data_IF_796467711966
#
_entry.id   IF_796467711966
#
_cell.length_a   1.000
_cell.length_b   1.000
_cell.length_c   1.000
_cell.angle_alpha   90.00
_cell.angle_beta   90.00
_cell.angle_gamma   90.00
#
_symmetry.space_group_name_H-M   'P 1'
#
loop_
_entity.id
_entity.type
_entity.pdbx_description
1 polymer ?
#
# COMPACT_ATOMS: atom_id res chain seq x y z
N UNK A 1 13.29 -16.07 19.30
CA UNK A 1 12.17 -15.52 20.14
C UNK A 1 11.25 -16.16 19.27
N UNK A 2 10.36 -17.10 19.77
CA UNK A 2 9.10 -18.41 19.01
C UNK A 2 8.38 -17.19 17.70
N UNK A 3 7.92 -15.86 18.51
CA UNK A 3 7.05 -15.32 17.59
C UNK A 3 7.97 -14.69 16.28
N UNK A 4 9.12 -14.16 16.27
CA UNK A 4 9.61 -13.72 15.42
C UNK A 4 10.03 -14.42 14.53
N UNK A 5 10.52 -15.95 14.91
CA UNK A 5 10.92 -16.99 14.12
C UNK A 5 9.46 -17.59 13.22
N UNK A 6 8.11 -17.82 13.65
CA UNK A 6 6.75 -17.49 12.98
C UNK A 6 6.18 -16.59 11.89
N UNK A 7 6.51 -15.15 12.54
CA UNK A 7 6.29 -14.10 11.85
C UNK A 7 7.27 -14.36 10.34
N UNK A 8 8.67 -14.48 10.67
CA UNK A 8 9.53 -14.51 9.42
C UNK A 8 9.48 -15.72 8.42
N UNK A 9 8.87 -17.15 9.03
CA UNK A 9 8.67 -18.26 8.09
C UNK A 9 6.68 -18.09 7.38
N UNK A 10 5.74 -17.87 7.77
CA UNK A 10 4.73 -17.57 7.63
C UNK A 10 5.09 -15.78 6.59
N UNK A 11 6.01 -15.42 7.07
CA UNK A 11 6.26 -13.71 5.79
C UNK A 11 7.18 -14.63 4.48
N UNK A 12 7.80 -15.41 4.45
CA UNK A 12 8.74 -16.22 3.74
C UNK A 12 7.41 -17.02 2.93
N UNK A 13 6.69 -17.81 3.39
CA UNK A 13 5.51 -18.98 3.02
C UNK A 13 4.63 -18.20 2.13
N UNK A 14 3.92 -16.89 2.84
CA UNK A 14 3.28 -15.86 1.53
C UNK A 14 4.43 -15.11 0.86
N UNK A 15 5.64 -15.12 0.60
CA UNK A 15 6.47 -14.27 -0.44
C UNK A 15 6.27 -15.51 -1.69
N UNK A 16 6.12 -17.12 -1.10
CA UNK A 16 6.52 -17.45 -2.42
C UNK A 16 4.69 -17.86 -3.43
N UNK A 17 3.82 -17.32 -2.76
CA UNK A 17 2.55 -17.51 -3.66
C UNK A 17 2.25 -16.53 -4.61
N UNK A 18 2.40 -15.51 -4.51
CA UNK A 18 2.11 -14.29 -5.07
C UNK A 18 2.64 -13.60 -6.78
N UNK A 19 3.96 -13.91 -7.24
CA UNK A 19 4.19 -13.50 -8.59
C UNK A 19 3.44 -13.53 -9.62
N UNK A 20 3.27 -15.32 -9.82
CA UNK A 20 1.79 -15.76 -10.55
C UNK A 20 1.03 -14.84 -10.93
N UNK A 21 0.23 -14.17 -10.12
CA UNK A 21 -0.90 -13.50 -9.68
C UNK A 21 -0.84 -11.91 -10.17
N UNK A 22 0.45 -11.68 -9.91
CA UNK A 22 0.91 -10.11 -10.49
C UNK A 22 1.05 -10.16 -11.86
N UNK A 23 1.89 -11.26 -12.33
CA UNK A 23 2.03 -11.42 -13.79
C UNK A 23 0.99 -11.51 -15.05
N UNK A 24 -0.28 -12.28 -14.38
CA UNK A 24 -0.98 -13.05 -15.34
C UNK A 24 -2.33 -12.15 -14.93
N UNK A 25 -2.62 -11.49 -14.07
CA UNK A 25 -4.04 -10.34 -13.85
C UNK A 25 -3.29 -9.03 -13.89
N UNK A 26 -2.36 -8.57 -13.30
CA UNK A 26 -2.25 -7.15 -13.12
C UNK A 26 -2.06 -6.94 -11.93
N UNK A 27 -1.75 -5.25 -11.54
CA UNK A 27 -1.35 -5.18 -9.85
C UNK A 27 -2.58 -4.69 -9.75
N UNK A 28 -3.66 -4.17 -10.32
CA UNK A 28 -5.15 -3.72 -9.70
C UNK A 28 -5.77 -4.88 -9.54
N UNK A 29 -6.12 -5.77 -10.39
CA UNK A 29 -7.09 -7.19 -9.67
C UNK A 29 -6.11 -7.86 -9.02
N UNK A 30 -4.74 -8.16 -8.64
CA UNK A 30 -3.66 -8.80 -7.51
C UNK A 30 -3.98 -7.85 -6.08
N UNK A 31 -3.99 -6.56 -5.97
CA UNK A 31 -4.58 -5.82 -5.18
C UNK A 31 -6.27 -5.73 -4.76
N UNK A 32 -6.95 -6.25 -5.87
CA UNK A 32 -8.48 -6.05 -5.37
C UNK A 32 -8.85 -7.59 -4.44
N UNK A 33 -8.15 -8.80 -5.25
CA UNK A 33 -8.33 -9.83 -4.43
C UNK A 33 -7.63 -10.14 -3.48
N UNK A 34 -6.19 -9.42 -2.94
CA UNK A 34 -5.72 -9.11 -1.48
C UNK A 34 -6.82 -8.44 -0.82
N UNK A 35 -7.60 -7.48 -1.04
CA UNK A 35 -8.21 -6.69 0.13
C UNK A 35 -9.64 -7.25 0.23
N UNK A 36 -10.31 -8.06 -0.88
CA UNK A 36 -11.19 -9.01 -0.42
C UNK A 36 -10.82 -10.27 0.66
N UNK A 37 -9.84 -10.78 -0.02
CA UNK A 37 -9.67 -11.74 0.87
C UNK A 37 -9.43 -11.65 2.23
N UNK A 38 -8.59 -10.21 2.67
CA UNK A 38 -8.85 -10.01 3.99
C UNK A 38 -9.47 -9.44 4.27
N UNK A 39 -10.64 -8.40 3.78
CA UNK A 39 -11.94 -8.39 4.51
C UNK A 39 -12.85 -9.58 4.69
N UNK A 40 -12.85 -10.66 4.56
CA UNK A 40 -13.39 -11.77 4.36
C UNK A 40 -13.12 -12.14 5.59
N UNK A 41 -11.91 -11.98 6.25
CA UNK A 41 -10.95 -11.94 7.52
C UNK A 41 -11.26 -11.20 9.14
N UNK A 42 -11.61 -10.03 8.27
CA UNK A 42 -12.17 -9.09 8.79
C UNK A 42 -13.15 -7.98 8.75
N UNK A 43 -14.62 -8.83 8.91
CA UNK A 43 -15.99 -8.63 8.52
C UNK A 43 -16.39 -7.45 9.58
N UNK A 44 -15.99 -7.23 10.64
CA UNK A 44 -16.38 -6.31 11.22
C UNK A 44 -15.36 -4.56 10.90
N UNK A 45 -14.59 -4.81 10.07
CA UNK A 45 -13.93 -3.23 9.71
C UNK A 45 -14.43 -3.09 7.89
N UNK A 46 -15.36 -1.88 7.95
CA UNK A 46 -15.51 -1.45 6.63
C UNK A 46 -14.33 -1.08 6.24
N UNK A 47 -14.34 -1.54 4.73
CA UNK A 47 -13.40 -1.31 4.00
C UNK A 47 -13.84 -0.52 2.62
N UNK A 48 -13.06 0.24 1.92
CA UNK A 48 -13.59 1.06 0.56
C UNK A 48 -12.00 1.03 0.31
N UNK A 49 -12.15 0.32 -1.72
CA UNK A 49 -10.93 0.55 -2.37
C UNK A 49 -10.93 1.58 -3.25
N UNK A 50 -10.55 2.36 -4.03
CA UNK A 50 -10.76 3.25 -5.23
C UNK A 50 -9.08 2.98 -5.98
N UNK A 51 -9.36 1.94 -6.98
CA UNK A 51 -8.22 1.66 -7.79
C UNK A 51 -8.35 1.92 -9.62
N UNK A 52 -7.73 2.80 -9.58
CA UNK A 52 -7.62 2.75 -11.29
C UNK A 52 -7.51 2.46 -12.22
N UNK A 53 -8.46 2.01 -12.79
CA UNK A 53 -9.08 0.70 -13.97
C UNK A 53 -7.77 0.84 -15.26
N UNK A 54 -7.32 2.20 -15.69
CA UNK A 54 -6.37 2.11 -16.59
C UNK A 54 -4.51 2.15 -15.83
N UNK A 55 -4.20 1.76 -14.96
CA UNK A 55 -3.52 1.80 -14.10
C UNK A 55 -2.54 1.57 -15.17
N UNK A 56 -1.48 1.60 -15.44
CA UNK A 56 -0.34 0.82 -16.57
C UNK A 56 0.81 0.94 -15.52
N UNK A 57 1.18 -0.46 -15.56
CA UNK A 57 2.38 -0.60 -14.21
C UNK A 57 2.84 -1.63 -15.01
N UNK A 58 4.25 -1.01 -15.93
CA UNK A 58 4.98 -2.46 -16.76
C UNK A 58 5.83 -3.27 -15.12
N UNK A 59 6.42 -2.19 -15.27
CA UNK A 59 7.81 -2.81 -14.46
C UNK A 59 7.14 -3.59 -13.48
N UNK A 60 7.85 -4.89 -13.41
CA UNK A 60 8.06 -5.83 -12.41
C UNK A 60 7.89 -5.54 -11.00
N UNK A 61 8.81 -4.92 -10.47
CA UNK A 61 9.18 -4.74 -9.30
C UNK A 61 8.48 -3.56 -8.66
N UNK A 62 7.80 -2.51 -9.35
CA UNK A 62 6.97 -1.72 -9.02
C UNK A 62 5.44 -2.80 -8.66
N UNK A 63 5.37 -3.81 -9.24
CA UNK A 63 3.79 -4.11 -9.10
C UNK A 63 4.13 -5.07 -8.22
N UNK A 64 5.50 -5.35 -7.87
CA UNK A 64 6.08 -6.35 -6.14
C UNK A 64 5.83 -5.45 -5.47
N UNK A 65 6.31 -4.26 -5.29
CA UNK A 65 6.74 -3.22 -4.39
C UNK A 65 4.95 -2.62 -3.97
N UNK A 66 4.21 -2.09 -4.70
CA UNK A 66 2.83 -1.67 -4.29
C UNK A 66 2.05 -2.47 -3.65
N UNK A 67 2.57 -3.92 -4.38
CA UNK A 67 1.54 -5.38 -3.77
C UNK A 67 1.96 -4.93 -2.36
N UNK A 68 3.34 -5.49 -1.79
CA UNK A 68 4.14 -5.60 -0.55
C UNK A 68 3.74 -4.68 0.01
N UNK A 69 3.57 -3.67 -0.43
CA UNK A 69 3.21 -2.16 0.67
C UNK A 69 1.50 -2.24 1.36
N UNK A 70 1.00 -2.71 0.46
CA UNK A 70 -0.47 -3.05 0.91
C UNK A 70 -0.69 -3.76 1.83
N UNK A 71 0.21 -4.81 1.16
CA UNK A 71 0.17 -6.12 2.27
C UNK A 71 0.63 -5.92 3.98
N UNK A 72 1.83 -5.43 3.85
CA UNK A 72 2.32 -4.81 5.26
C UNK A 72 1.31 -3.72 5.66
N UNK A 73 0.54 -2.94 4.96
CA UNK A 73 -0.17 -2.11 5.78
C UNK A 73 -1.64 -2.65 6.54
N UNK A 74 -1.89 -4.04 6.00
CA UNK A 74 -3.25 -4.38 6.29
C UNK A 74 -2.85 -5.21 7.66
N UNK A 75 -1.30 -6.04 7.02
CA UNK A 75 -1.31 -6.34 8.39
C UNK A 75 -0.73 -5.70 9.50
N UNK A 76 -0.65 -4.48 9.62
CA UNK A 76 -0.32 -3.28 10.53
C UNK A 76 -1.93 -3.17 10.74
N UNK A 77 -2.95 -2.94 10.29
CA UNK A 77 -4.28 -3.07 10.30
C UNK A 77 -4.51 -3.70 11.20
N UNK A 78 -4.12 -4.86 10.98
CA UNK A 78 -5.20 -6.09 11.84
C UNK A 78 -4.24 -6.08 12.64
N UNK A 79 -2.90 -6.03 13.54
CA UNK A 79 -2.32 -6.17 14.61
C UNK A 79 -2.24 -5.24 15.67
N UNK A 80 -2.73 -3.98 15.14
CA UNK A 80 -2.57 -2.82 15.96
C UNK A 80 -2.98 -1.58 16.17
N UNK A 81 -4.12 -1.39 14.93
CA UNK A 81 -4.53 -0.17 13.97
C UNK A 81 -6.16 -0.37 15.19
N UNK A 82 -6.76 -1.44 14.82
CA UNK A 82 -8.36 -1.50 16.11
C UNK A 82 -9.01 -0.23 15.21
N UNK A 83 -9.56 -0.50 13.89
CA UNK A 83 -9.84 0.80 12.97
C UNK A 83 -11.47 -0.02 12.80
N UNK A 84 -12.00 0.88 12.51
CA UNK A 84 -13.41 0.71 12.26
C UNK A 84 -13.82 0.84 10.20
N UNK A 85 -12.56 1.97 10.09
CA UNK A 85 -12.51 2.15 8.80
C UNK A 85 -11.16 1.92 7.95
N UNK A 86 -11.08 1.16 6.38
CA UNK A 86 -10.18 1.03 5.66
C UNK A 86 -10.33 1.58 4.61
N UNK A 87 -9.36 2.58 3.95
CA UNK A 87 -9.08 3.07 2.67
C UNK A 87 -8.41 3.19 1.82
N UNK A 88 -8.32 1.91 0.61
CA UNK A 88 -6.69 2.12 -0.30
C UNK A 88 -7.38 2.84 -1.33
N UNK A 89 -6.13 3.60 -1.72
CA UNK A 89 -6.27 4.17 -3.14
C UNK A 89 -5.15 3.67 -3.73
N UNK A 90 -5.23 3.25 -5.20
CA UNK A 90 -4.40 3.74 -6.35
C UNK A 90 -4.92 4.12 -7.53
N UNK A 91 -3.95 5.00 -7.59
CA UNK A 91 -4.23 5.95 -8.91
C UNK A 91 -2.75 6.17 -9.47
N UNK A 92 -2.33 5.94 -10.87
CA UNK A 92 -1.78 6.87 -11.96
C UNK A 92 -1.44 8.57 -12.25
N UNK A 93 -0.83 9.43 -11.77
CA UNK A 93 -1.08 10.72 -12.85
C UNK A 93 0.22 10.81 -14.23
N UNK A 94 -0.15 10.75 -14.90
CA UNK A 94 0.81 11.44 -16.49
C UNK A 94 1.06 12.74 -15.51
N UNK A 95 2.45 12.55 -16.33
CA UNK A 95 3.92 13.66 -15.64
C UNK A 95 4.18 13.82 -17.02
N UNK A 96 4.94 14.97 -17.56
CA UNK A 96 5.90 15.13 -18.66
C UNK A 96 7.11 14.13 -18.70
N UNK A 97 7.82 13.86 -17.30
CA UNK A 97 8.72 12.94 -17.64
C UNK A 97 8.61 11.70 -16.92
N UNK A 98 7.38 11.01 -17.35
CA UNK A 98 6.71 9.69 -17.15
C UNK A 98 5.75 9.77 -15.75
N UNK A 99 4.99 8.88 -15.83
CA UNK A 99 3.85 8.87 -15.21
C UNK A 99 4.24 8.50 -13.54
N UNK A 100 3.42 9.30 -12.30
CA UNK A 100 3.58 8.70 -11.26
C UNK A 100 2.44 8.02 -10.78
N UNK A 101 3.26 6.59 -10.08
CA UNK A 101 2.11 6.26 -8.99
C UNK A 101 2.24 6.72 -7.74
N UNK A 102 0.81 6.89 -7.57
CA UNK A 102 0.40 6.82 -6.19
C UNK A 102 -0.59 6.12 -5.07
N UNK A 103 -0.05 5.80 -4.29
CA UNK A 103 -0.48 4.69 -3.29
C UNK A 103 -0.98 4.95 -1.97
N UNK A 104 -2.17 5.46 -1.25
CA UNK A 104 -2.36 5.72 -0.43
C UNK A 104 -3.89 4.70 0.49
N UNK A 105 -3.31 4.27 1.88
CA UNK A 105 -4.01 3.01 2.59
C UNK A 105 -3.91 4.55 4.15
N UNK A 106 -5.03 4.39 4.41
CA UNK A 106 -5.53 5.19 5.29
C UNK A 106 -6.53 4.03 6.39
N UNK A 107 -6.30 4.11 7.89
CA UNK A 107 -7.33 3.82 8.49
C UNK A 107 -7.59 4.73 9.37
N UNK A 108 -8.69 4.28 10.42
CA UNK A 108 -9.31 5.18 11.51
C UNK A 108 -8.59 4.68 13.05
N UNK A 109 -8.29 4.23 13.21
CA UNK A 109 -7.75 3.27 14.24
C UNK A 109 -7.28 4.06 14.90
N UNK A 110 -6.66 3.87 16.05
CA UNK A 110 -5.78 4.25 17.41
C UNK A 110 -4.61 4.87 17.10
N UNK A 111 -3.90 5.21 15.86
CA UNK A 111 -2.54 5.13 15.58
C UNK A 111 -1.33 4.86 16.73
N UNK A 112 0.05 5.58 16.13
CA UNK A 112 0.51 5.32 16.95
C UNK A 112 1.91 6.21 17.12
N UNK A 113 2.83 6.34 17.62
CA UNK A 113 3.71 7.62 17.33
C UNK A 113 5.11 6.62 16.59
N UNK A 114 5.30 7.30 15.13
CA UNK A 114 5.97 6.91 14.35
C UNK A 114 7.39 6.99 14.41
N UNK A 115 7.97 7.77 15.21
CA UNK A 115 9.37 8.00 16.29
C UNK A 115 9.47 7.12 17.07
N UNK A 116 8.88 6.16 17.42
CA UNK A 116 9.03 4.97 18.90
C UNK A 116 10.09 4.29 18.34
N UNK A 117 11.55 4.01 19.31
CA UNK A 117 12.18 3.03 18.80
C UNK A 117 12.06 1.90 18.16
N UNK A 118 10.62 1.46 18.26
CA UNK A 118 10.37 0.07 17.85
C UNK A 118 9.42 0.28 16.34
N UNK A 119 9.66 1.37 15.76
CA UNK A 119 9.10 0.98 14.32
C UNK A 119 9.80 -0.19 14.26
N UNK A 120 8.22 -1.09 13.70
CA UNK A 120 8.95 -2.93 13.30
C UNK A 120 9.43 -2.90 12.05
N UNK A 121 10.51 -3.68 11.99
CA UNK A 121 10.83 -4.26 10.53
C UNK A 121 10.09 -3.88 9.45
N UNK A 122 8.56 -3.82 9.53
CA UNK A 122 7.93 -3.82 8.68
C UNK A 122 7.93 -2.25 7.65
N UNK A 123 7.51 -1.30 8.79
CA UNK A 123 7.95 0.41 8.12
C UNK A 123 9.73 0.44 7.76
N UNK A 124 10.51 0.12 8.00
CA UNK A 124 11.82 -0.24 7.46
C UNK A 124 11.81 -0.69 6.14
N UNK A 125 11.18 -1.42 6.35
CA UNK A 125 11.18 -2.49 4.66
C UNK A 125 10.31 -1.80 3.52
N UNK A 126 9.48 -1.05 4.34
CA UNK A 126 8.44 -0.40 2.97
C UNK A 126 9.35 0.74 2.63
N UNK A 127 10.05 1.26 3.62
CA UNK A 127 10.97 2.40 3.24
C UNK A 127 11.90 1.88 2.08
N UNK A 128 13.09 1.38 2.59
CA UNK A 128 13.68 0.60 1.59
C UNK A 128 13.22 0.24 0.50
N UNK A 129 12.58 -0.48 0.20
CA UNK A 129 11.73 -0.74 -0.94
C UNK A 129 11.21 0.87 -2.01
N UNK A 130 10.60 1.35 -1.04
CA UNK A 130 10.34 2.41 -1.90
C UNK A 130 11.32 3.25 -2.36
N UNK A 131 12.40 3.57 -1.65
CA UNK A 131 13.72 4.43 -1.57
C UNK A 131 14.26 4.09 -3.10
N UNK A 132 14.40 2.39 -3.05
CA UNK A 132 15.31 1.66 -3.98
C UNK A 132 14.73 1.81 -5.34
N UNK A 133 13.43 2.23 -5.49
CA UNK A 133 12.75 2.64 -6.56
C UNK A 133 12.87 3.84 -6.94
N UNK A 134 13.06 5.04 -6.46
CA UNK A 134 13.28 6.16 -6.58
C UNK A 134 11.95 6.91 -6.40
N UNK A 135 10.86 6.49 -4.95
CA UNK A 135 9.93 7.04 -4.65
C UNK A 135 10.10 7.77 -3.78
N UNK A 136 9.08 8.15 -3.22
CA UNK A 136 8.69 8.45 -1.74
C UNK A 136 7.56 8.02 -0.81
N UNK A 137 7.87 8.11 0.53
CA UNK A 137 6.98 7.18 2.12
C UNK A 137 7.01 8.29 2.55
N UNK A 138 5.40 8.47 2.86
CA UNK A 138 4.98 9.36 4.04
C UNK A 138 4.31 8.70 4.98
N UNK A 139 4.59 8.59 5.92
CA UNK A 139 3.67 8.00 7.35
C UNK A 139 3.16 9.63 8.37
N UNK A 140 1.97 8.77 8.01
CA UNK A 140 1.25 10.00 9.32
C UNK A 140 0.51 9.13 10.32
N UNK A 141 0.73 9.05 11.53
CA UNK A 141 -0.18 8.29 12.76
C UNK A 141 -0.26 8.66 13.76
N UNK A 142 -0.43 10.28 13.95
CA UNK A 142 -0.95 10.45 15.27
C UNK A 142 -2.17 9.99 16.31
N UNK A 143 -1.62 10.05 17.51
CA UNK A 143 -2.40 8.93 18.40
C UNK A 143 -3.89 9.56 18.15
N UNK A 144 -4.91 8.46 18.39
CA UNK A 144 -6.21 8.39 18.19
C UNK A 144 -7.01 9.03 16.74
N UNK A 145 -5.81 8.85 15.87
CA UNK A 145 -6.42 9.82 14.42
C UNK A 145 -6.32 8.56 12.91
N UNK A 146 -6.23 7.72 13.61
CA UNK A 146 -5.58 6.49 12.85
C UNK A 146 -4.12 6.77 12.02
N UNK A 147 -3.76 6.19 10.78
CA UNK A 147 -2.37 6.02 10.12
C UNK A 147 -3.04 5.84 8.83
N UNK A 148 -1.74 7.09 8.55
CA UNK A 148 -2.06 7.01 6.70
C UNK A 148 -0.64 7.10 6.08
N UNK A 149 -0.59 6.16 5.47
CA UNK A 149 0.29 5.45 4.41
C UNK A 149 0.55 6.68 2.94
N UNK A 150 1.38 6.92 2.61
CA UNK A 150 1.03 7.65 1.37
C UNK A 150 2.89 7.46 0.37
N UNK A 151 2.54 7.32 -0.49
CA UNK A 151 3.70 6.48 -1.51
C UNK A 151 3.33 6.94 -2.82
N UNK A 152 4.14 7.52 -3.67
CA UNK A 152 4.69 8.16 -4.61
C UNK A 152 5.89 7.20 -5.31
N UNK A 153 5.36 6.69 -6.52
CA UNK A 153 6.91 5.76 -6.91
C UNK A 153 6.67 6.28 -8.89
N UNK A 154 7.95 6.47 -8.95
CA UNK A 154 8.02 7.01 -10.49
C UNK A 154 7.09 5.85 -11.52
N UNK A 155 6.66 5.99 -12.35
CA UNK A 155 6.12 4.90 -13.92
C UNK A 155 6.50 5.80 -15.03
N UNK A 156 7.98 5.22 -14.95
CA UNK A 156 8.05 5.74 -16.54
C UNK A 156 9.68 5.48 -16.34
N UNK A 157 9.98 5.25 -17.97
CA UNK A 157 11.29 4.32 -18.44
C UNK A 157 12.50 5.06 -17.96
N UNK A 158 12.62 6.63 -17.54
CA UNK A 158 13.45 7.41 -17.03
C UNK A 158 13.79 8.11 -15.80
N UNK A 159 14.62 7.17 -15.07
CA UNK A 159 14.95 7.19 -13.81
C UNK A 159 15.66 8.97 -13.55
N UNK A 160 15.24 9.71 -13.47
CA UNK A 160 15.47 11.34 -12.63
C UNK A 160 14.86 11.65 -11.56
N UNK A 161 15.79 11.39 -10.65
CA UNK A 161 14.61 11.81 -8.95
C UNK A 161 13.90 13.29 -9.19
N UNK A 162 12.83 13.43 -9.67
CA UNK A 162 11.86 14.86 -8.87
C UNK A 162 12.23 15.22 -7.87
N UNK A 163 12.21 16.64 -7.85
CA UNK A 163 12.34 17.59 -6.64
C UNK A 163 10.87 17.53 -6.03
N UNK A 164 10.49 17.52 -4.66
CA UNK A 164 9.38 17.12 -4.20
C UNK A 164 8.74 19.05 -4.05
N UNK A 165 6.98 18.56 -4.92
CA UNK A 165 6.94 19.47 -5.13
C UNK A 165 5.42 19.46 -4.23
N UNK A 166 5.50 20.24 -3.66
CA UNK A 166 4.05 20.90 -2.83
C UNK A 166 2.72 20.99 -3.47
N UNK A 167 1.60 20.56 -2.52
CA UNK A 167 0.85 20.61 -2.48
C UNK A 167 -0.24 20.35 -3.74
N UNK A 168 -0.87 19.26 -3.99
CA UNK A 168 -2.19 19.25 -4.62
C UNK A 168 -3.24 18.46 -4.24
N UNK A 169 -4.22 19.53 -4.61
CA UNK A 169 -5.95 19.07 -4.26
C UNK A 169 -6.48 17.88 -4.80
N UNK A 170 -7.16 17.12 -4.40
CA UNK A 170 -7.92 16.09 -4.43
C UNK A 170 -9.19 15.91 -5.75
N UNK A 171 -8.51 15.74 -6.75
CA UNK A 171 -9.46 15.53 -7.92
C UNK A 171 -9.23 14.18 -8.62
N UNK A 172 -9.39 13.28 -8.72
CA UNK A 172 -9.44 11.87 -8.92
C UNK A 172 -10.06 11.51 -10.60
N UNK A 173 -10.18 11.02 -11.57
CA UNK A 173 -10.70 10.43 -12.60
C UNK A 173 -11.16 8.84 -11.94
N UNK A 174 -12.81 8.49 -12.27
CA UNK A 174 -13.34 7.99 -12.19
C UNK A 174 -12.71 6.38 -11.71
N UNK A 175 -13.10 6.19 -10.31
CA UNK A 175 -11.87 4.55 -10.04
C UNK A 175 -13.16 3.78 -10.31
N UNK A 176 -12.66 2.29 -9.91
CA UNK A 176 -13.24 0.84 -9.63
C UNK A 176 -13.90 1.37 -8.42
N UNK A 177 -14.80 1.44 -7.50
CA UNK A 177 -15.18 1.15 -6.27
C UNK A 177 -15.82 0.16 -5.62
N UNK A 178 -14.56 -0.35 -4.94
CA UNK A 178 -14.75 -1.70 -4.14
C UNK A 178 -15.64 -1.27 -3.47
N UNK A 179 -16.47 -1.85 -2.61
CA UNK A 179 -17.85 -1.92 -1.75
C UNK A 179 -17.49 -3.47 -1.17
N UNK A 180 -17.42 -3.73 -0.05
CA UNK A 180 -18.14 -5.28 0.46
C UNK A 180 -19.52 -5.62 0.37
N UNK A 181 -19.77 -6.58 -0.53
CA UNK A 181 -21.22 -7.24 -0.97
C UNK A 181 -21.62 -7.42 0.26
N UNK A 182 -22.58 -6.56 1.07
CA UNK A 182 -23.80 -7.60 2.02
C UNK A 182 -24.03 -8.65 1.78
#
# INVERSE_FOLDING_TARGET
DCASEIYTVSHRLMEGLHPNVLDAAGIVEAIAALLKAWGQQHPEIEWRASLARDLVCDAPQLRVAIYRIVQECLNNVSRHAQPHRLRVILASRPSPTGGKLRLVVRDDGVGREVAAPHAGFGLLGMRERVLSLGGSLQIQSPHGCGTRVRVLLPNGHDGQPDTPEQQDHDRFPSPLNLLPRT
#
